data_IF_667647250720
#
_entry.id   IF_667647250720
#
_cell.length_a   1.000
_cell.length_b   1.000
_cell.length_c   1.000
_cell.angle_alpha   90.00
_cell.angle_beta   90.00
_cell.angle_gamma   90.00
#
_symmetry.space_group_name_H-M   'P 1'
#
loop_
_entity.id
_entity.type
_entity.pdbx_description
1 polymer ?
#
# COMPACT_ATOMS: atom_id res chain seq x y z
N UNK A 1 -26.32 50.00 29.49
CA UNK A 1 -25.49 49.26 28.82
C UNK A 1 -23.60 49.97 29.10
N UNK A 2 -24.08 50.97 29.22
CA UNK A 2 -22.59 51.83 29.44
C UNK A 2 -21.59 51.03 30.35
N UNK A 3 -22.17 51.06 31.56
CA UNK A 3 -21.22 50.38 32.53
C UNK A 3 -20.71 48.75 32.27
N UNK A 4 -21.19 48.51 31.23
CA UNK A 4 -20.63 46.61 31.33
C UNK A 4 -19.36 46.91 29.93
N UNK A 5 -19.72 47.52 29.24
CA UNK A 5 -18.62 48.48 28.49
C UNK A 5 -17.42 48.92 29.46
N UNK A 6 -17.56 49.90 30.13
CA UNK A 6 -16.22 50.52 31.00
C UNK A 6 -15.63 49.24 31.48
N UNK A 7 -16.62 47.93 32.43
CA UNK A 7 -16.15 47.09 33.00
C UNK A 7 -15.39 46.33 31.88
N UNK A 8 -15.53 46.03 30.77
CA UNK A 8 -15.10 45.41 29.78
C UNK A 8 -13.34 46.15 29.03
N UNK A 9 -13.27 47.07 29.54
CA UNK A 9 -12.28 48.03 29.01
C UNK A 9 -11.16 48.24 30.00
N UNK A 10 -11.05 47.60 31.56
CA UNK A 10 -10.30 47.94 31.96
C UNK A 10 -9.47 46.41 32.26
N UNK A 11 -9.32 45.88 31.30
CA UNK A 11 -8.54 44.54 31.50
C UNK A 11 -7.24 45.09 30.74
N UNK A 12 -6.40 44.96 31.86
CA UNK A 12 -4.99 45.19 31.50
C UNK A 12 -4.13 43.73 30.27
N UNK A 13 -3.76 44.03 29.17
CA UNK A 13 -3.20 43.52 28.50
C UNK A 13 -1.46 43.66 28.94
N UNK A 14 -0.77 42.61 29.04
CA UNK A 14 0.82 42.48 29.03
C UNK A 14 1.64 42.79 27.64
N UNK A 15 2.08 44.13 28.11
CA UNK A 15 3.18 44.53 26.80
C UNK A 15 3.93 43.61 27.07
N UNK A 16 4.53 43.22 25.25
CA UNK A 16 4.76 42.03 24.96
C UNK A 16 6.33 42.60 24.96
N UNK A 17 7.69 42.33 25.84
CA UNK A 17 8.71 42.76 25.62
C UNK A 17 9.59 42.22 24.62
N UNK A 18 10.32 42.94 23.77
CA UNK A 18 11.76 42.23 23.09
C UNK A 18 12.69 41.96 23.45
N UNK A 19 12.80 40.96 24.80
CA UNK A 19 13.52 40.83 24.54
C UNK A 19 15.12 39.72 23.99
N UNK A 20 16.37 39.91 24.12
CA UNK A 20 16.88 39.06 23.20
C UNK A 20 17.21 37.70 23.69
N UNK A 21 16.29 36.92 22.48
CA UNK A 21 16.10 35.68 22.38
C UNK A 21 17.47 34.59 22.77
N UNK A 22 17.61 34.11 23.25
CA UNK A 22 18.41 32.94 23.43
C UNK A 22 18.52 31.91 22.65
N UNK A 23 19.98 31.93 21.51
CA UNK A 23 19.99 31.19 20.47
C UNK A 23 19.93 29.72 20.45
N UNK A 24 18.98 29.15 20.08
CA UNK A 24 19.09 27.75 20.05
C UNK A 24 19.97 27.23 18.88
N UNK A 25 20.60 26.61 18.88
CA UNK A 25 21.72 25.88 18.41
C UNK A 25 20.76 24.87 17.32
N UNK A 26 20.13 23.95 17.29
CA UNK A 26 19.30 23.21 16.72
C UNK A 26 18.09 22.95 17.32
N UNK A 27 16.90 22.55 16.42
CA UNK A 27 15.68 22.71 16.29
C UNK A 27 15.17 20.86 16.53
N UNK A 28 14.49 20.57 17.22
CA UNK A 28 13.99 19.07 17.27
C UNK A 28 13.20 18.45 16.45
N UNK A 29 13.51 17.54 15.43
CA UNK A 29 13.00 16.93 14.51
C UNK A 29 11.83 17.17 15.03
N UNK A 30 10.30 17.30 14.30
CA UNK A 30 9.05 17.47 14.52
C UNK A 30 8.47 15.80 13.39
N UNK A 31 7.81 15.47 14.23
CA UNK A 31 7.13 14.43 13.73
C UNK A 31 5.40 14.72 13.03
N UNK A 32 4.95 14.07 11.92
CA UNK A 32 3.09 14.24 12.04
C UNK A 32 2.87 14.03 13.08
N UNK A 33 1.93 14.57 13.44
CA UNK A 33 1.09 14.57 14.58
C UNK A 33 0.20 12.65 14.42
N UNK A 34 0.23 12.36 13.44
CA UNK A 34 -0.42 11.10 13.29
C UNK A 34 0.35 10.09 13.43
N UNK A 35 1.49 10.00 13.62
CA UNK A 35 2.65 8.67 13.90
C UNK A 35 2.32 8.55 15.70
N UNK A 36 2.18 10.33 16.47
CA UNK A 36 1.79 9.78 17.66
C UNK A 36 0.11 8.85 18.33
N UNK A 37 -1.04 9.22 17.23
CA UNK A 37 -1.71 8.81 17.53
C UNK A 37 -2.29 8.44 16.03
N UNK A 38 -2.93 7.26 16.09
CA UNK A 38 -3.44 6.48 14.66
C UNK A 38 -4.78 6.91 14.57
N UNK A 39 -5.53 8.39 15.58
CA UNK A 39 -6.64 8.82 15.54
C UNK A 39 -6.19 10.09 16.17
N UNK A 40 -5.76 11.15 15.07
CA UNK A 40 -5.45 12.65 15.31
C UNK A 40 -7.07 13.23 15.47
N UNK A 41 -7.54 13.15 16.65
CA UNK A 41 -9.00 13.64 16.62
C UNK A 41 -9.02 14.70 18.28
N UNK A 42 -9.38 15.73 18.81
CA UNK A 42 -9.81 16.35 19.55
C UNK A 42 -11.50 16.45 19.67
N UNK A 43 -12.03 16.60 20.45
CA UNK A 43 -13.50 16.71 20.92
C UNK A 43 -13.14 17.24 22.08
N UNK A 44 -14.42 18.36 22.00
CA UNK A 44 -15.11 18.96 23.80
C UNK A 44 -15.81 18.19 24.38
N UNK A 45 -17.04 17.46 23.76
CA UNK A 45 -17.53 15.96 23.89
C UNK A 45 -16.91 15.12 24.36
N UNK A 46 -16.65 14.28 25.00
CA UNK A 46 -15.63 13.37 25.72
C UNK A 46 -16.19 12.04 25.08
N UNK A 47 -17.70 12.48 25.32
CA UNK A 47 -18.01 10.87 25.51
C UNK A 47 -18.13 10.31 24.23
N UNK A 48 -17.74 10.82 22.83
CA UNK A 48 -17.91 10.84 21.69
C UNK A 48 -16.32 9.88 21.27
N UNK A 49 -15.04 10.65 22.01
CA UNK A 49 -14.06 9.73 22.31
C UNK A 49 -14.48 8.24 22.43
N UNK A 50 -15.01 8.27 23.37
CA UNK A 50 -14.63 6.87 23.81
C UNK A 50 -14.38 5.62 22.72
N UNK A 51 -15.94 5.84 21.91
CA UNK A 51 -16.20 4.93 20.56
C UNK A 51 -15.25 4.70 19.25
N UNK A 52 -14.37 5.88 19.04
CA UNK A 52 -13.48 5.88 17.94
C UNK A 52 -12.85 5.00 18.03
N UNK A 53 -11.86 4.19 19.40
CA UNK A 53 -11.39 3.00 19.23
C UNK A 53 -11.82 2.03 17.74
N UNK A 54 -13.04 1.78 18.76
CA UNK A 54 -13.79 0.91 18.24
C UNK A 54 -14.31 0.71 16.93
N UNK A 55 -15.27 2.13 16.54
CA UNK A 55 -15.29 2.19 15.30
C UNK A 55 -14.05 2.02 14.42
N UNK A 56 -12.91 2.51 14.83
CA UNK A 56 -11.59 2.50 13.63
C UNK A 56 -11.65 1.49 13.78
N UNK A 57 -11.99 0.42 14.33
CA UNK A 57 -11.17 -1.35 14.47
C UNK A 57 -12.09 -1.98 13.44
N UNK A 58 -13.45 -1.41 13.46
CA UNK A 58 -14.69 -1.96 12.76
C UNK A 58 -14.19 -1.07 11.31
N UNK A 59 -14.02 -0.36 10.69
CA UNK A 59 -13.99 0.74 9.58
C UNK A 59 -12.69 -0.18 8.92
N UNK A 60 -11.47 -0.89 9.67
CA UNK A 60 -10.24 -1.02 8.96
C UNK A 60 -10.94 -2.43 9.10
N UNK A 61 -11.66 -3.46 9.38
CA UNK A 61 -12.47 -4.92 9.48
C UNK A 61 -12.88 -4.75 7.68
N UNK A 62 -13.50 -3.85 8.27
CA UNK A 62 -14.28 -3.69 6.14
C UNK A 62 -13.31 -2.89 5.19
N UNK A 63 -12.56 -2.50 5.30
CA UNK A 63 -11.58 -2.08 4.39
C UNK A 63 -10.72 -2.77 4.32
N UNK A 64 -9.97 -4.04 5.06
CA UNK A 64 -9.50 -5.37 4.99
C UNK A 64 -10.15 -5.88 3.86
N UNK A 65 -11.34 -6.31 4.26
CA UNK A 65 -12.28 -7.40 3.81
C UNK A 65 -12.27 -6.73 2.05
N UNK A 66 -13.04 -5.17 1.97
CA UNK A 66 -12.74 -4.85 0.54
C UNK A 66 -11.58 -4.76 -0.53
N UNK A 67 -10.86 -4.74 0.10
CA UNK A 67 -9.33 -4.97 -0.90
C UNK A 67 -8.88 -6.00 -0.78
N UNK A 68 -9.33 -7.21 0.30
CA UNK A 68 -8.91 -8.55 0.33
C UNK A 68 -10.12 -9.34 -0.89
N UNK A 69 -11.60 -8.42 -1.41
CA UNK A 69 -12.27 -9.05 -2.02
C UNK A 69 -11.65 -9.89 -3.47
N UNK A 70 -11.77 -10.89 -4.27
CA UNK A 70 -11.54 -11.49 -5.66
C UNK A 70 -12.45 -11.70 -6.74
N UNK A 71 -12.16 -11.28 -7.73
CA UNK A 71 -13.24 -11.65 -8.61
C UNK A 71 -13.25 -13.47 -8.82
N UNK A 72 -13.86 -14.29 -8.08
CA UNK A 72 -13.91 -15.77 -8.66
C UNK A 72 -14.52 -16.31 -9.93
N UNK A 73 -15.10 -15.81 -10.54
CA UNK A 73 -15.57 -16.27 -11.42
C UNK A 73 -14.51 -16.30 -12.60
N UNK A 74 -13.79 -15.18 -12.66
CA UNK A 74 -12.48 -14.68 -13.57
C UNK A 74 -11.28 -15.79 -13.22
N UNK A 75 -11.12 -15.74 -12.03
CA UNK A 75 -9.82 -16.70 -11.30
C UNK A 75 -10.13 -18.21 -11.62
N UNK A 76 -11.18 -18.91 -11.39
CA UNK A 76 -11.67 -20.00 -11.92
C UNK A 76 -10.96 -20.52 -13.13
N UNK A 77 -11.64 -19.47 -14.04
CA UNK A 77 -11.28 -19.55 -15.70
C UNK A 77 -9.83 -19.74 -15.99
N UNK A 78 -9.17 -19.20 -15.18
CA UNK A 78 -7.53 -19.50 -15.09
C UNK A 78 -6.91 -20.29 -14.22
N UNK A 79 -7.34 -21.53 -14.24
CA UNK A 79 -6.77 -22.59 -13.36
C UNK A 79 -7.36 -24.23 -14.09
N UNK A 80 -6.89 -24.97 -13.90
CA UNK A 80 -7.59 -26.05 -14.45
C UNK A 80 -7.82 -26.86 -13.21
N UNK A 81 -7.72 -26.65 -12.13
CA UNK A 81 -8.14 -26.94 -10.39
C UNK A 81 -9.26 -25.92 -10.04
N UNK A 82 -10.00 -26.15 -9.62
CA UNK A 82 -11.12 -25.04 -8.43
C UNK A 82 -10.18 -24.94 -6.87
N UNK A 83 -9.66 -23.77 -6.87
CA UNK A 83 -9.10 -23.54 -5.61
C UNK A 83 -9.95 -23.49 -4.32
N UNK A 84 -9.82 -24.33 -3.21
CA UNK A 84 -10.43 -23.92 -2.02
C UNK A 84 -10.53 -22.45 -1.52
N UNK A 85 -11.46 -22.11 -1.08
CA UNK A 85 -11.72 -20.94 0.04
C UNK A 85 -10.54 -20.38 0.91
N UNK A 86 -10.48 -21.81 1.71
CA UNK A 86 -9.29 -21.56 2.94
C UNK A 86 -8.04 -21.09 2.08
N UNK A 87 -7.18 -21.73 0.82
CA UNK A 87 -6.17 -21.51 0.56
C UNK A 87 -5.98 -20.00 -0.68
N UNK A 88 -7.45 -19.56 -0.62
CA UNK A 88 -7.07 -18.25 -1.19
C UNK A 88 -7.10 -17.45 -0.26
N UNK A 89 -7.74 -17.66 1.00
CA UNK A 89 -7.27 -16.26 2.31
C UNK A 89 -5.75 -16.83 2.90
N UNK A 90 -5.40 -17.67 2.85
CA UNK A 90 -4.09 -18.50 3.12
C UNK A 90 -2.81 -17.58 2.05
N UNK A 91 -3.74 -17.20 0.81
CA UNK A 91 -2.39 -17.02 -0.59
C UNK A 91 -1.65 -15.46 -0.04
N UNK A 92 -0.40 -15.64 -0.29
CA UNK A 92 0.26 -14.28 -0.24
C UNK A 92 0.38 -13.64 -1.50
N UNK A 93 -0.60 -13.75 -2.85
CA UNK A 93 -0.88 -13.15 -3.53
C UNK A 93 -2.06 -12.21 -3.47
N UNK A 94 -1.82 -11.35 -2.78
CA UNK A 94 -2.87 -10.47 -2.60
C UNK A 94 -2.25 -8.38 -2.05
N UNK A 95 -3.55 -7.92 -2.05
CA UNK A 95 -3.15 -6.56 -1.29
C UNK A 95 -3.07 -6.77 -0.41
N UNK A 96 -1.94 -6.12 0.39
CA UNK A 96 -1.32 -6.07 1.82
C UNK A 96 -1.68 -4.38 2.07
N UNK A 97 -2.15 -4.24 3.22
CA UNK A 97 -2.57 -3.05 3.71
C UNK A 97 -1.95 -2.35 5.32
N UNK A 98 -1.36 -1.10 5.45
CA UNK A 98 -0.97 -1.24 6.86
C UNK A 98 -2.23 -0.85 7.48
N UNK A 99 -1.97 -1.20 9.09
CA UNK A 99 -2.95 0.05 9.53
C UNK A 99 -3.34 1.23 9.11
N UNK A 100 -4.51 1.76 9.47
CA UNK A 100 -5.46 3.14 9.03
C UNK A 100 -4.67 4.05 9.86
N UNK A 101 -4.28 5.60 9.25
CA UNK A 101 -4.20 6.44 10.27
C UNK A 101 -5.81 7.58 9.52
N UNK A 102 -6.29 7.84 10.81
CA UNK A 102 -7.50 8.57 10.49
C UNK A 102 -7.18 10.10 11.39
N UNK A 103 -7.37 10.95 10.39
CA UNK A 103 -7.42 12.47 10.69
C UNK A 103 -8.84 12.73 10.90
N UNK A 104 -9.30 13.57 12.18
CA UNK A 104 -10.72 13.77 12.23
C UNK A 104 -10.85 15.57 12.54
N UNK A 105 -11.70 15.89 11.79
CA UNK A 105 -12.19 17.45 11.81
C UNK A 105 -13.57 17.39 11.94
N UNK A 106 -14.64 17.94 12.40
CA UNK A 106 -15.94 17.99 12.56
C UNK A 106 -16.99 17.56 11.89
N UNK A 107 -16.30 17.64 10.31
CA UNK A 107 -17.14 17.16 9.02
C UNK A 107 -16.47 16.27 8.29
N UNK A 108 -15.31 16.67 7.99
CA UNK A 108 -14.55 14.76 7.66
C UNK A 108 -13.99 13.98 8.59
N UNK A 109 -13.79 12.86 8.16
CA UNK A 109 -12.15 12.13 8.58
C UNK A 109 -11.84 11.43 7.39
N UNK A 110 -10.29 11.99 7.37
CA UNK A 110 -9.59 11.72 6.17
C UNK A 110 -8.63 10.55 6.55
N UNK A 111 -8.60 9.16 6.30
CA UNK A 111 -8.15 7.79 6.35
C UNK A 111 -7.11 7.62 5.28
N UNK A 112 -5.58 8.06 5.45
CA UNK A 112 -4.62 7.11 4.97
C UNK A 112 -4.33 6.03 5.08
N UNK A 113 -3.95 5.56 4.12
CA UNK A 113 -3.96 3.83 4.09
C UNK A 113 -2.42 3.54 3.17
N UNK A 114 -1.58 2.50 3.75
CA UNK A 114 -0.82 2.25 3.31
C UNK A 114 -1.21 1.27 2.59
N UNK A 115 -0.66 0.86 1.32
CA UNK A 115 -0.70 -0.27 0.63
C UNK A 115 0.61 -0.70 -0.64
N UNK A 116 0.54 -2.03 -0.46
CA UNK A 116 1.36 -2.37 -1.04
C UNK A 116 0.30 -3.72 -2.10
N UNK A 117 0.73 -4.00 -3.11
CA UNK A 117 -0.09 -4.47 -4.49
C UNK A 117 0.67 -5.29 -5.34
N UNK A 118 0.72 -6.64 -4.28
CA UNK A 118 1.66 -7.94 -4.84
C UNK A 118 0.64 -8.44 -6.14
N UNK A 119 -0.88 -8.25 -5.84
CA UNK A 119 -1.18 -9.27 -6.57
C UNK A 119 -1.46 -8.62 -8.06
N UNK A 120 -1.40 -7.31 -8.15
CA UNK A 120 -1.29 -6.93 -9.58
C UNK A 120 0.58 -6.87 -9.61
N UNK A 121 1.60 -7.12 -9.28
CA UNK A 121 3.01 -7.46 -9.74
C UNK A 121 2.59 -9.01 -10.32
N UNK A 122 1.95 -9.59 -9.49
CA UNK A 122 2.06 -10.94 -9.79
C UNK A 122 1.06 -11.23 -11.47
N UNK A 123 0.15 -10.55 -11.43
CA UNK A 123 -0.87 -10.75 -12.53
C UNK A 123 0.40 -10.27 -13.47
N UNK A 124 0.80 -8.75 -13.73
CA UNK A 124 2.05 -8.94 -14.74
C UNK A 124 3.06 -9.39 -14.89
N UNK A 125 3.15 -9.97 -14.08
CA UNK A 125 4.80 -11.00 -14.36
C UNK A 125 4.23 -12.26 -15.23
N UNK A 126 2.62 -12.90 -14.65
CA UNK A 126 2.36 -13.96 -15.35
C UNK A 126 2.06 -13.08 -16.79
N UNK A 127 1.47 -12.35 -16.74
CA UNK A 127 1.17 -11.57 -18.27
C UNK A 127 2.26 -11.16 -19.25
N UNK A 128 3.47 -10.90 -19.10
CA UNK A 128 4.59 -10.76 -19.39
C UNK A 128 5.53 -11.83 -19.61
N UNK A 129 5.46 -12.90 -18.95
CA UNK A 129 6.26 -13.90 -19.23
C UNK A 129 5.54 -14.76 -20.05
N UNK A 130 4.36 -15.06 -20.13
CA UNK A 130 3.20 -16.39 -20.63
C UNK A 130 2.51 -15.48 -21.45
N UNK A 131 2.34 -13.98 -21.90
CA UNK A 131 2.13 -14.12 -23.55
C UNK A 131 2.67 -12.93 -24.04
N UNK A 132 3.09 -11.83 -23.98
CA UNK A 132 4.20 -11.15 -24.47
C UNK A 132 4.99 -10.95 -25.25
N UNK A 133 5.91 -12.40 -23.72
CA UNK A 133 6.85 -12.96 -24.36
C UNK A 133 6.74 -14.04 -25.53
N UNK A 134 5.72 -14.62 -25.60
CA UNK A 134 5.74 -15.53 -26.89
C UNK A 134 5.16 -14.59 -28.53
N UNK A 135 4.47 -13.90 -27.88
CA UNK A 135 4.01 -12.95 -28.97
C UNK A 135 5.17 -12.41 -29.55
N UNK A 136 6.03 -11.83 -28.88
CA UNK A 136 7.24 -11.11 -29.68
C UNK A 136 8.05 -12.54 -30.69
N UNK A 137 8.25 -13.85 -30.72
CA UNK A 137 8.93 -14.95 -30.86
C UNK A 137 8.55 -14.86 -32.66
N UNK A 138 9.24 -14.62 -33.32
CA UNK A 138 8.79 -14.93 -34.74
C UNK A 138 8.81 -16.03 -35.57
N UNK A 139 9.58 -17.26 -34.80
CA UNK A 139 9.34 -18.62 -34.27
C UNK A 139 7.71 -19.05 -34.34
N UNK A 140 7.17 -18.21 -33.71
CA UNK A 140 5.44 -18.08 -32.79
C UNK A 140 4.58 -17.88 -33.49
N UNK A 141 5.25 -16.67 -34.20
CA UNK A 141 3.94 -16.16 -35.08
C UNK A 141 4.08 -17.06 -36.01
N UNK A 142 4.87 -17.46 -37.36
CA UNK A 142 5.12 -18.32 -38.35
C UNK A 142 4.46 -18.98 -38.20
N UNK A 143 4.84 -19.85 -36.95
CA UNK A 143 3.47 -21.08 -36.11
C UNK A 143 2.03 -20.62 -36.51
N UNK A 144 1.63 -19.82 -35.71
CA UNK A 144 0.38 -19.23 -35.76
C UNK A 144 -0.04 -19.66 -36.90
N UNK A 145 0.26 -18.52 -37.93
CA UNK A 145 0.14 -18.54 -39.60
C UNK A 145 -0.24 -19.74 -40.11
N UNK A 146 0.72 -20.57 -39.56
CA UNK A 146 0.68 -22.30 -40.53
C UNK A 146 -0.35 -22.57 -40.05
N UNK A 147 -0.65 -22.83 -38.82
CA UNK A 147 -1.82 -23.33 -38.17
C UNK A 147 -3.14 -22.62 -38.50
N UNK A 148 -2.79 -20.86 -38.80
CA UNK A 148 -4.31 -20.51 -38.96
C UNK A 148 -4.64 -21.17 -40.84
N UNK A 149 -3.85 -20.96 -41.85
CA UNK A 149 -3.90 -21.75 -43.27
C UNK A 149 -4.36 -22.79 -43.00
N UNK A 150 -3.82 -23.88 -42.43
CA UNK A 150 -4.44 -25.12 -42.19
C UNK A 150 -5.53 -24.95 -41.97
N UNK A 151 -5.90 -24.57 -40.81
CA UNK A 151 -7.11 -24.11 -40.01
C UNK A 151 -8.28 -23.69 -40.81
N UNK A 152 -8.07 -22.67 -41.82
CA UNK A 152 -8.98 -22.37 -42.62
C UNK A 152 -9.11 -22.87 -44.03
N UNK A 153 -7.71 -24.16 -44.47
CA UNK A 153 -8.42 -24.85 -45.57
C UNK A 153 -9.37 -25.85 -44.88
N UNK A 154 -9.21 -26.52 -43.75
CA UNK A 154 -9.95 -27.55 -43.28
C UNK A 154 -11.40 -27.16 -43.17
N UNK A 155 -11.69 -25.56 -42.90
CA UNK A 155 -13.15 -24.77 -42.94
C UNK A 155 -13.32 -24.94 -44.03
N UNK A 156 -12.73 -24.50 -45.02
CA UNK A 156 -13.76 -24.08 -46.32
C UNK A 156 -13.91 -25.85 -46.91
N UNK A 157 -13.03 -26.89 -47.24
CA UNK A 157 -13.62 -28.17 -47.18
C UNK A 157 -14.53 -28.85 -46.13
N UNK A 158 -14.54 -28.46 -45.43
CA UNK A 158 -15.83 -28.86 -44.63
C UNK A 158 -17.70 -27.96 -45.22
N UNK A 159 -16.83 -26.76 -45.44
CA UNK A 159 -18.20 -25.62 -46.01
C UNK A 159 -18.71 -26.43 -47.30
N UNK A 160 -17.51 -26.99 -48.57
CA UNK A 160 -17.76 -27.65 -49.75
C UNK A 160 -18.87 -28.94 -49.02
N UNK A 161 -18.41 -29.68 -47.99
CA UNK A 161 -19.00 -30.94 -47.85
C UNK A 161 -20.17 -30.83 -47.42
N UNK A 162 -20.41 -29.75 -46.84
CA UNK A 162 -21.62 -29.74 -46.11
C UNK A 162 -22.79 -28.96 -47.24
N UNK A 163 -22.52 -28.08 -48.22
CA UNK A 163 -23.14 -27.81 -49.21
C UNK A 163 -23.86 -29.13 -49.77
N UNK A 164 -22.75 -30.29 -50.00
CA UNK A 164 -22.84 -31.54 -51.36
C UNK A 164 -24.00 -32.01 -50.46
N UNK A 165 -23.95 -32.02 -49.10
CA UNK A 165 -24.74 -32.95 -47.84
C UNK A 165 -26.04 -32.45 -47.49
N UNK A 166 -26.20 -31.10 -48.14
CA UNK A 166 -27.56 -30.52 -47.93
C UNK A 166 -28.39 -30.32 -49.18
N UNK A 167 -27.88 -30.39 -50.02
CA UNK A 167 -28.26 -30.46 -51.55
C UNK A 167 -29.02 -32.16 -51.77
N UNK A 168 -28.31 -33.33 -51.21
CA UNK A 168 -28.78 -34.17 -50.90
C UNK A 168 -29.82 -34.95 -50.27
N UNK A 169 -29.85 -33.94 -49.02
CA UNK A 169 -30.72 -34.73 -47.51
C UNK A 169 -31.41 -32.67 -47.57
N UNK A 170 -32.14 -32.36 -48.28
CA UNK A 170 -32.89 -31.08 -48.41
C UNK A 170 -33.53 -30.78 -46.69
N UNK A 171 -34.00 -31.96 -46.53
CA UNK A 171 -34.95 -32.58 -44.89
C UNK A 171 -33.95 -32.36 -43.59
N UNK A 172 -32.89 -32.83 -43.53
CA UNK A 172 -32.04 -32.59 -42.74
C UNK A 172 -31.46 -31.07 -42.50
N UNK A 173 -31.25 -30.23 -43.44
CA UNK A 173 -30.42 -28.89 -43.59
C UNK A 173 -29.87 -28.14 -42.14
N UNK A 174 -31.26 -28.61 -41.25
CA UNK A 174 -31.38 -27.64 -40.07
C UNK A 174 -30.01 -28.30 -39.50
N UNK A 175 -30.01 -29.30 -39.32
CA UNK A 175 -29.27 -30.71 -38.18
C UNK A 175 -27.85 -30.13 -38.99
N UNK A 176 -27.19 -30.19 -40.34
CA UNK A 176 -26.28 -30.20 -40.85
C UNK A 176 -25.66 -28.80 -40.54
N UNK A 177 -26.33 -27.58 -40.61
CA UNK A 177 -25.84 -26.72 -39.95
C UNK A 177 -25.90 -26.67 -38.80
N UNK A 178 -26.28 -27.39 -38.01
CA UNK A 178 -26.07 -27.01 -36.37
C UNK A 178 -24.45 -27.64 -35.73
N UNK A 179 -24.70 -29.58 -36.89
CA UNK A 179 -23.09 -29.78 -36.61
C UNK A 179 -21.96 -29.08 -36.81
N UNK A 180 -22.29 -27.99 -38.59
CA UNK A 180 -21.12 -27.38 -38.53
C UNK A 180 -20.93 -26.29 -37.88
N UNK A 181 -21.76 -25.79 -37.07
CA UNK A 181 -21.67 -24.34 -36.34
C UNK A 181 -21.09 -25.25 -34.95
N UNK A 182 -21.30 -26.09 -34.47
CA UNK A 182 -20.77 -26.99 -33.35
C UNK A 182 -19.18 -27.07 -33.94
N UNK A 183 -18.87 -27.58 -34.88
CA UNK A 183 -17.42 -27.39 -35.47
C UNK A 183 -16.81 -26.23 -35.20
N UNK A 184 -17.49 -25.52 -36.31
CA UNK A 184 -16.91 -23.98 -36.01
C UNK A 184 -16.35 -23.05 -34.60
N UNK A 185 -17.81 -23.52 -33.44
CA UNK A 185 -17.51 -22.72 -32.31
C UNK A 185 -16.23 -23.87 -31.51
N UNK A 186 -16.15 -24.75 -31.45
CA UNK A 186 -15.01 -25.77 -31.32
C UNK A 186 -13.70 -25.15 -32.20
N UNK A 187 -13.60 -24.80 -32.77
CA UNK A 187 -12.31 -24.33 -33.79
C UNK A 187 -12.26 -23.10 -33.25
N UNK A 188 -12.69 -22.22 -33.18
CA UNK A 188 -12.80 -20.78 -32.96
C UNK A 188 -12.08 -21.10 -31.26
N UNK A 189 -13.18 -21.52 -30.38
CA UNK A 189 -12.35 -21.79 -28.56
C UNK A 189 -11.30 -22.58 -28.44
N UNK A 190 -10.81 -23.54 -29.33
CA UNK A 190 -9.71 -23.84 -29.36
C UNK A 190 -8.42 -22.83 -29.93
N UNK A 191 -8.39 -22.06 -30.91
CA UNK A 191 -8.25 -21.29 -31.94
C UNK A 191 -7.31 -20.15 -30.71
N UNK A 192 -8.56 -19.05 -29.93
CA UNK A 192 -8.73 -17.73 -29.18
C UNK A 192 -8.10 -18.36 -27.72
N UNK A 193 -7.86 -19.93 -27.39
CA UNK A 193 -7.63 -19.86 -26.03
C UNK A 193 -6.63 -19.51 -25.05
N UNK A 194 -5.43 -18.96 -25.97
CA UNK A 194 -4.44 -18.34 -25.30
C UNK A 194 -4.85 -16.92 -25.64
N UNK A 195 -5.73 -16.15 -26.23
CA UNK A 195 -5.95 -14.76 -26.11
C UNK A 195 -7.24 -14.67 -25.06
N UNK A 196 -8.23 -15.72 -25.11
CA UNK A 196 -8.99 -15.42 -23.75
C UNK A 196 -8.10 -15.65 -22.13
N UNK A 197 -7.31 -16.17 -22.46
CA UNK A 197 -6.35 -16.08 -21.16
C UNK A 197 -5.97 -15.50 -20.86
N UNK A 198 -5.18 -14.24 -22.05
CA UNK A 198 -4.78 -12.99 -21.90
C UNK A 198 -5.95 -11.79 -21.50
N UNK A 199 -6.59 -11.96 -22.05
CA UNK A 199 -8.18 -10.94 -21.72
C UNK A 199 -8.15 -11.47 -20.48
N UNK A 200 -8.79 -12.80 -19.86
CA UNK A 200 -8.70 -12.37 -18.15
C UNK A 200 -7.06 -11.91 -17.82
N UNK A 201 -6.23 -12.54 -17.67
CA UNK A 201 -5.50 -11.60 -16.67
C UNK A 201 -5.42 -10.14 -17.33
N UNK A 202 -5.87 -8.92 -18.25
CA UNK A 202 -6.29 -7.92 -18.57
C UNK A 202 -7.42 -7.44 -17.74
N UNK A 203 -8.38 -8.15 -17.32
CA UNK A 203 -9.35 -7.94 -17.01
C UNK A 203 -9.48 -7.96 -15.50
N UNK A 204 -9.06 -8.73 -14.94
CA UNK A 204 -8.06 -8.70 -13.27
C UNK A 204 -7.17 -7.83 -13.23
N UNK A 205 -6.44 -7.54 -13.92
CA UNK A 205 -5.52 -5.97 -13.72
C UNK A 205 -6.94 -5.01 -13.40
N UNK A 206 -7.30 -4.65 -14.78
CA UNK A 206 -8.37 -3.19 -14.17
C UNK A 206 -9.21 -3.77 -13.23
N UNK A 207 -9.76 -4.72 -12.86
CA UNK A 207 -10.75 -4.85 -11.87
C UNK A 207 -9.23 -4.19 -10.54
N UNK A 208 -8.27 -5.03 -10.20
CA UNK A 208 -7.53 -4.72 -9.34
C UNK A 208 -7.61 -3.03 -9.22
N UNK A 209 -7.12 -2.26 -10.35
CA UNK A 209 -6.77 -0.92 -10.69
C UNK A 209 -7.91 -0.25 -10.12
N UNK A 210 -9.17 -0.29 -10.37
CA UNK A 210 -10.37 0.14 -9.95
C UNK A 210 -10.77 -0.02 -8.74
N UNK A 211 -10.71 -0.82 -7.61
CA UNK A 211 -10.49 -0.49 -6.66
C UNK A 211 -9.52 0.40 -5.68
N UNK A 212 -8.87 1.00 -6.77
CA UNK A 212 -8.09 2.44 -6.11
C UNK A 212 -8.97 3.72 -6.67
N UNK A 213 -9.69 3.18 -7.51
CA UNK A 213 -10.93 4.69 -8.59
C UNK A 213 -11.97 4.84 -7.11
N UNK A 214 -12.02 6.58 -7.49
CA UNK A 214 -12.98 7.24 -6.38
C UNK A 214 -14.83 6.45 -6.79
N UNK A 215 -14.61 5.73 -7.86
CA UNK A 215 -15.68 5.40 -8.62
C UNK A 215 -16.15 3.90 -7.44
N UNK A 216 -15.44 3.37 -7.12
CA UNK A 216 -15.69 2.01 -7.08
C UNK A 216 -15.79 2.09 -5.54
N UNK A 217 -14.78 2.72 -4.70
CA UNK A 217 -14.59 3.20 -3.52
C UNK A 217 -15.84 3.40 -2.97
N UNK A 218 -16.60 4.14 -3.20
CA UNK A 218 -17.79 5.09 -3.06
C UNK A 218 -18.96 4.03 -1.92
N UNK A 219 -18.89 3.08 -2.79
CA UNK A 219 -19.53 1.85 -1.52
C UNK A 219 -19.00 1.68 -0.13
N UNK A 220 -17.63 1.64 0.11
CA UNK A 220 -17.07 2.07 1.01
C UNK A 220 -17.07 3.12 1.95
N UNK A 221 -17.16 3.89 1.16
CA UNK A 221 -17.04 5.18 1.94
C UNK A 221 -18.76 5.79 2.46
N UNK A 222 -19.56 5.10 1.77
CA UNK A 222 -21.03 5.11 2.48
C UNK A 222 -21.07 3.92 3.63
N UNK A 223 -20.57 2.91 3.69
CA UNK A 223 -20.55 2.36 4.85
C UNK A 223 -19.81 2.63 5.95
N UNK A 224 -18.39 3.16 5.60
CA UNK A 224 -17.60 4.31 6.74
C UNK A 224 -18.18 5.30 7.35
N UNK A 225 -18.72 6.16 6.29
CA UNK A 225 -19.69 7.42 6.67
C UNK A 225 -20.86 6.70 7.66
N UNK A 226 -21.63 5.96 7.35
CA UNK A 226 -22.89 5.41 8.21
C UNK A 226 -21.84 5.21 9.72
N UNK A 227 -20.60 4.56 10.32
CA UNK A 227 -19.96 4.58 11.11
C UNK A 227 -19.83 6.04 11.76
N UNK A 228 -19.25 6.53 11.25
CA UNK A 228 -18.27 8.22 12.11
C UNK A 228 -19.72 9.00 11.82
N UNK A 229 -20.48 8.84 10.75
CA UNK A 229 -21.56 10.17 10.87
C UNK A 229 -20.51 11.60 10.29
N UNK A 230 -20.02 11.53 8.72
CA UNK A 230 -19.50 12.23 8.79
C UNK A 230 -18.76 12.04 7.26
N UNK A 231 -18.22 12.78 6.65
CA UNK A 231 -18.09 12.22 5.09
C UNK A 231 -16.23 12.12 5.12
N UNK A 232 -16.02 11.12 4.55
CA UNK A 232 -15.08 10.02 4.61
C UNK A 232 -14.02 10.65 3.31
N UNK A 233 -12.99 10.91 3.17
CA UNK A 233 -11.93 11.26 2.49
C UNK A 233 -10.71 9.81 2.57
N UNK A 234 -10.70 8.93 1.45
CA UNK A 234 -9.36 8.26 1.25
C UNK A 234 -8.26 8.80 0.81
N UNK A 235 -6.69 8.60 1.30
CA UNK A 235 -5.59 9.02 0.80
C UNK A 235 -4.73 7.67 0.94
N UNK A 236 -4.79 7.17 -0.06
CA UNK A 236 -4.09 5.62 -0.41
C UNK A 236 -2.93 5.75 -1.09
N UNK A 237 -1.56 5.38 -0.32
CA UNK A 237 -0.67 5.56 -0.91
C UNK A 237 0.34 4.12 -0.96
N UNK A 238 0.42 4.71 -2.32
CA UNK A 238 0.81 2.00 -2.96
C UNK A 238 2.11 2.71 -2.65
N UNK A 239 2.91 1.45 -1.84
CA UNK A 239 4.30 1.57 -1.74
C UNK A 239 5.12 0.46 -2.69
N UNK A 240 6.28 1.01 -2.97
CA UNK A 240 6.85 0.21 -3.83
C UNK A 240 7.58 -0.93 -3.97
N UNK A 241 8.09 -0.66 -2.29
CA UNK A 241 8.55 -2.41 -1.56
C UNK A 241 7.56 -2.31 -0.67
N UNK A 242 7.41 -3.87 -0.18
CA UNK A 242 6.55 -4.09 1.15
C UNK A 242 7.60 -4.22 2.30
N UNK A 243 8.53 -3.71 2.57
CA UNK A 243 9.35 -3.08 3.85
C UNK A 243 9.40 -2.05 4.32
N UNK A 244 8.95 -1.11 3.50
CA UNK A 244 9.01 0.78 3.95
C UNK A 244 7.75 0.72 5.00
N UNK A 245 6.79 -0.42 5.10
CA UNK A 245 5.59 -0.59 6.68
C UNK A 245 6.04 -1.90 6.98
N UNK A 246 5.94 -1.05 8.20
CA UNK A 246 5.78 -2.85 9.38
C UNK A 246 4.62 -3.91 9.28
N UNK A 247 3.88 -3.18 9.15
CA UNK A 247 2.46 -3.74 9.18
C UNK A 247 2.74 -4.95 7.92
N UNK A 248 2.88 -3.82 6.92
CA UNK A 248 2.84 -4.84 5.43
C UNK A 248 3.79 -5.74 5.48
N UNK A 249 5.29 -5.50 6.27
CA UNK A 249 6.26 -6.34 6.24
C UNK A 249 5.83 -7.70 7.08
N UNK A 250 5.06 -7.53 8.26
CA UNK A 250 4.78 -8.93 8.77
C UNK A 250 3.53 -9.80 8.22
N UNK A 251 2.60 -9.35 7.50
CA UNK A 251 1.70 -9.64 7.24
C UNK A 251 2.06 -10.84 6.59
N UNK A 252 2.82 -10.88 5.23
CA UNK A 252 3.44 -12.07 4.63
C UNK A 252 3.61 -12.83 5.33
N UNK A 253 4.38 -12.66 6.55
CA UNK A 253 5.01 -13.87 7.57
C UNK A 253 3.96 -14.70 7.82
N UNK A 254 2.65 -14.19 8.60
CA UNK A 254 1.79 -14.82 9.29
C UNK A 254 1.04 -15.30 8.05
N UNK A 255 0.58 -15.13 7.08
CA UNK A 255 0.17 -15.78 6.16
C UNK A 255 0.87 -17.35 5.84
N UNK A 256 2.14 -17.21 5.91
CA UNK A 256 2.81 -18.57 5.45
C UNK A 256 3.12 -19.26 6.55
N UNK A 257 3.27 -18.63 7.67
CA UNK A 257 3.06 -19.76 9.23
C UNK A 257 1.89 -20.52 9.20
N UNK A 258 0.38 -19.72 9.29
CA UNK A 258 -0.70 -20.32 9.13
C UNK A 258 -0.49 -21.04 7.97
N UNK A 259 0.08 -21.30 6.57
CA UNK A 259 -0.10 -22.46 5.83
C UNK A 259 0.65 -23.74 6.12
N UNK A 260 2.29 -23.24 6.44
CA UNK A 260 3.50 -24.48 6.68
C UNK A 260 3.97 -23.13 7.85
N UNK A 261 4.34 -24.48 9.29
CA UNK A 261 5.09 -23.94 9.92
C UNK A 261 6.48 -23.97 10.50
N UNK A 262 6.79 -23.71 9.33
CA UNK A 262 8.56 -23.41 8.80
C UNK A 262 9.19 -22.16 8.71
N UNK A 263 9.37 -21.83 10.78
CA UNK A 263 9.52 -20.33 11.11
C UNK A 263 11.14 -19.84 10.68
N UNK A 264 11.64 -20.67 11.02
CA UNK A 264 13.29 -19.83 10.69
C UNK A 264 13.33 -19.81 8.99
N UNK A 265 12.99 -20.60 8.10
CA UNK A 265 13.18 -19.90 6.73
C UNK A 265 12.40 -19.51 6.46
N UNK A 266 10.89 -18.87 6.65
CA UNK A 266 10.47 -17.94 6.72
C UNK A 266 10.69 -16.39 7.05
N UNK A 267 11.49 -16.84 8.01
CA UNK A 267 12.04 -15.32 8.65
C UNK A 267 13.00 -14.77 7.71
N UNK A 268 14.14 -16.04 7.65
CA UNK A 268 15.62 -15.92 6.59
C UNK A 268 14.85 -14.81 4.85
N UNK A 269 13.76 -16.04 4.88
CA UNK A 269 13.74 -14.92 3.37
C UNK A 269 12.82 -13.97 3.56
N UNK A 270 12.23 -13.67 4.32
CA UNK A 270 11.56 -12.13 4.67
C UNK A 270 12.87 -11.04 4.59
N UNK A 271 13.57 -11.48 5.60
CA UNK A 271 14.65 -10.55 5.78
C UNK A 271 15.23 -10.11 4.70
N UNK A 272 15.58 -11.32 3.87
CA UNK A 272 16.78 -11.19 2.79
C UNK A 272 16.20 -10.42 1.43
N UNK A 273 14.85 -10.23 1.75
CA UNK A 273 14.24 -9.28 0.73
C UNK A 273 14.33 -7.85 1.35
N UNK A 274 14.75 -7.37 2.17
CA UNK A 274 14.54 -5.70 2.49
C UNK A 274 16.23 -5.72 2.00
N UNK A 275 16.42 -4.81 0.98
CA UNK A 275 17.46 -4.37 0.48
C UNK A 275 17.87 -3.23 0.92
N UNK A 276 18.66 -3.06 2.11
CA UNK A 276 19.25 -2.30 2.71
C UNK A 276 20.46 -1.85 1.97
N UNK A 277 20.75 -0.17 2.09
CA UNK A 277 21.94 -0.03 1.53
C UNK A 277 22.79 0.86 2.68
N UNK A 278 23.62 0.77 2.39
CA UNK A 278 25.07 1.18 3.67
C UNK A 278 25.04 3.32 3.35
N UNK A 279 24.94 3.77 4.29
CA UNK A 279 24.10 5.42 4.02
C UNK A 279 25.26 5.85 5.22
N UNK A 280 26.07 7.29 4.16
CA UNK A 280 26.31 8.34 5.31
C UNK A 280 25.98 9.04 5.85
N UNK A 281 25.82 9.48 7.16
CA UNK A 281 25.29 10.48 7.81
C UNK A 281 25.34 12.02 7.08
N UNK A 282 24.30 12.61 6.31
CA UNK A 282 24.47 14.18 6.58
C UNK A 282 24.85 14.90 8.20
N UNK A 283 25.92 15.95 7.86
CA UNK A 283 25.31 16.50 9.27
C UNK A 283 24.41 17.98 8.75
N UNK A 284 24.33 17.89 10.21
CA UNK A 284 23.12 19.68 10.37
C UNK A 284 23.88 20.85 10.27
N UNK A 285 23.70 21.65 9.95
CA UNK A 285 24.10 23.23 9.66
C UNK A 285 24.27 23.30 11.35
N UNK A 286 25.04 24.53 11.75
CA UNK A 286 25.47 24.19 13.03
C UNK A 286 24.27 25.65 13.63
N UNK A 287 23.80 26.71 12.24
CA UNK A 287 23.02 27.54 12.73
C UNK A 287 21.95 27.33 11.65
N UNK A 288 21.05 27.82 12.23
CA UNK A 288 19.66 27.69 11.67
C UNK A 288 19.30 29.05 11.80
N UNK A 289 19.60 30.41 12.37
CA UNK A 289 19.27 31.71 12.67
C UNK A 289 19.91 32.75 11.88
N UNK A 290 20.70 32.14 10.66
CA UNK A 290 21.51 33.40 10.14
C UNK A 290 19.66 33.90 9.15
N UNK A 291 19.01 33.19 8.61
CA UNK A 291 17.95 34.42 8.39
C UNK A 291 17.11 35.11 9.24
N UNK A 292 16.72 34.69 10.74
CA UNK A 292 16.36 36.06 11.78
C UNK A 292 17.49 36.65 11.72
N UNK A 293 18.96 36.28 12.45
CA UNK A 293 19.81 37.68 12.34
C UNK A 293 19.84 38.33 10.85
N UNK A 294 19.80 37.93 9.48
CA UNK A 294 18.98 38.65 8.59
C UNK A 294 18.57 39.59 8.99
N UNK A 295 16.94 39.12 9.59
CA UNK A 295 16.22 39.90 9.50
C UNK A 295 16.49 41.21 10.67
N UNK A 296 16.93 41.21 11.71
CA UNK A 296 17.40 41.93 12.73
C UNK A 296 18.27 43.17 12.59
N UNK A 297 19.05 42.84 11.23
CA UNK A 297 20.11 43.77 11.36
C UNK A 297 19.26 45.03 10.06
N UNK A 298 18.41 44.63 9.16
CA UNK A 298 18.19 45.54 8.08
C UNK A 298 16.66 46.29 8.37
N UNK A 299 16.49 47.09 9.16
CA UNK A 299 15.20 47.88 9.49
C UNK A 299 14.79 48.92 7.62
N UNK A 300 15.25 48.43 6.60
CA UNK A 300 14.98 49.00 5.02
C UNK A 300 14.76 48.09 4.18
N UNK A 301 14.26 48.19 3.45
CA UNK A 301 13.12 48.08 2.43
C UNK A 301 13.81 47.06 1.35
N UNK A 302 15.02 46.88 1.26
CA UNK A 302 15.91 46.03 0.70
C UNK A 302 15.72 44.60 0.85
N UNK A 303 15.11 44.03 2.04
CA UNK A 303 14.60 42.89 1.85
C UNK A 303 13.56 42.70 1.36
N UNK A 304 12.53 43.31 1.41
CA UNK A 304 11.54 42.77 0.24
C UNK A 304 11.88 42.58 -0.90
N UNK A 305 12.87 43.10 -1.65
CA UNK A 305 13.44 43.09 -2.96
C UNK A 305 14.24 41.81 -2.88
N UNK A 306 14.92 41.47 -2.08
CA UNK A 306 15.87 40.42 -1.96
C UNK A 306 14.25 38.80 -1.61
N UNK A 307 13.75 39.39 -0.86
CA UNK A 307 12.63 38.03 -0.92
C UNK A 307 11.93 37.77 -1.91
N UNK A 308 11.71 38.99 -2.74
CA UNK A 308 10.95 38.99 -3.95
C UNK A 308 11.90 38.06 -5.03
N UNK A 309 13.17 38.64 -5.12
CA UNK A 309 14.08 37.99 -5.96
C UNK A 309 13.92 36.79 -5.80
N UNK A 310 13.91 36.47 -4.68
CA UNK A 310 14.08 34.55 -4.12
C UNK A 310 13.05 33.62 -4.66
N UNK A 311 11.78 34.67 -3.97
CA UNK A 311 10.24 34.14 -4.61
C UNK A 311 9.85 34.13 -6.22
N UNK A 312 10.83 34.67 -6.87
CA UNK A 312 11.05 34.67 -8.67
C UNK A 312 11.75 33.88 -8.47
N UNK A 313 12.88 33.41 -8.53
CA UNK A 313 13.54 32.21 -8.68
C UNK A 313 12.96 30.83 -7.88
N UNK A 314 12.52 31.01 -7.47
CA UNK A 314 11.63 29.56 -6.58
C UNK A 314 10.46 29.36 -7.44
N UNK A 315 10.05 30.26 -8.32
CA UNK A 315 9.01 30.13 -9.13
C UNK A 315 9.25 28.84 -10.37
N UNK A 316 10.47 29.37 -10.69
CA UNK A 316 10.79 28.46 -12.33
C UNK A 316 11.67 27.12 -12.01
N UNK A 317 11.44 26.44 -11.00
CA UNK A 317 12.13 25.42 -11.15
C UNK A 317 11.36 24.32 -10.09
N UNK A 318 10.53 23.68 -10.11
CA UNK A 318 9.72 22.31 -9.66
C UNK A 318 10.55 21.43 -8.80
N UNK A 319 11.89 21.26 -9.67
CA UNK A 319 12.62 20.35 -9.50
C UNK A 319 13.59 21.23 -8.32
N UNK A 320 13.65 22.06 -7.89
CA UNK A 320 14.56 22.96 -6.90
C UNK A 320 13.69 22.31 -5.74
N UNK A 321 12.31 22.83 -5.74
CA UNK A 321 11.52 22.57 -4.71
C UNK A 321 11.07 21.32 -4.25
N UNK A 322 10.92 20.44 -5.26
CA UNK A 322 11.29 19.35 -4.98
C UNK A 322 12.71 18.82 -4.04
N UNK A 323 13.78 19.16 -4.43
CA UNK A 323 14.84 18.82 -3.74
C UNK A 323 14.92 18.93 -2.39
N UNK A 324 14.61 20.39 -1.91
CA UNK A 324 14.61 21.32 -0.87
C UNK A 324 13.59 20.37 -0.14
N UNK A 325 12.26 20.15 -0.54
CA UNK A 325 10.87 19.46 0.38
C UNK A 325 11.52 18.05 0.91
N UNK A 326 12.39 17.36 -0.22
CA UNK A 326 12.91 15.97 0.15
C UNK A 326 14.18 15.78 0.99
N UNK A 327 15.03 17.03 0.92
CA UNK A 327 15.78 16.92 1.57
C UNK A 327 15.67 16.64 3.18
N UNK A 328 14.41 17.83 3.62
CA UNK A 328 14.02 18.43 4.75
C UNK A 328 13.39 17.04 5.36
N UNK A 329 12.35 16.01 4.49
CA UNK A 329 12.36 15.08 5.18
C UNK A 329 13.28 14.05 5.62
N UNK A 330 13.48 13.83 6.98
CA UNK A 330 13.61 12.51 7.70
C UNK A 330 13.21 11.74 7.38
N UNK A 331 14.02 10.23 7.68
CA UNK A 331 13.62 8.61 7.85
C UNK A 331 13.65 7.99 6.72
N UNK A 332 13.55 8.48 5.68
CA UNK A 332 13.53 8.43 4.49
C UNK A 332 13.73 6.90 3.79
N UNK A 333 14.69 6.49 3.95
CA UNK A 333 15.75 5.14 3.73
C UNK A 333 15.33 3.95 4.56
N UNK A 334 15.27 2.95 4.37
CA UNK A 334 15.29 2.17 5.55
C UNK A 334 16.51 1.33 6.00
N UNK A 335 16.94 1.65 7.22
CA UNK A 335 18.38 1.25 8.01
C UNK A 335 18.87 0.48 8.33
N UNK A 336 17.15 -0.32 8.64
CA UNK A 336 17.08 -1.76 9.84
C UNK A 336 15.93 -2.12 9.61
N UNK A 337 15.80 -3.71 9.93
CA UNK A 337 14.85 -4.62 9.57
C UNK A 337 14.68 -5.74 10.87
N UNK A 338 13.76 -6.02 11.47
CA UNK A 338 14.00 -7.13 12.83
C UNK A 338 12.13 -7.54 12.65
N UNK A 339 12.23 -9.38 12.43
CA UNK A 339 11.05 -9.83 12.81
C UNK A 339 11.26 -10.86 13.26
N UNK A 340 10.27 -10.74 14.52
CA UNK A 340 10.34 -12.08 15.71
C UNK A 340 8.69 -12.69 15.06
N UNK A 341 9.06 -13.73 15.51
CA UNK A 341 7.69 -14.99 15.92
C UNK A 341 8.12 -15.80 16.86
N UNK A 342 6.89 -16.32 17.71
CA UNK A 342 6.56 -16.63 19.02
C UNK A 342 5.23 -17.52 19.12
N UNK A 343 5.33 -18.63 19.57
CA UNK A 343 3.95 -19.42 20.32
C UNK A 343 3.83 -20.49 19.43
N UNK A 344 2.85 -21.57 19.58
CA UNK A 344 2.73 -22.97 19.05
C UNK A 344 2.53 -23.18 17.64
N UNK A 345 3.94 -23.28 17.02
CA UNK A 345 4.85 -23.61 15.64
C UNK A 345 5.55 -24.52 15.08
N UNK A 346 5.43 -25.52 16.30
CA UNK A 346 5.55 -27.16 15.73
C UNK A 346 4.96 -27.37 15.13
N UNK A 347 5.84 -28.23 14.23
CA UNK A 347 5.14 -29.09 13.07
C UNK A 347 3.90 -30.08 13.46
N UNK A 348 4.46 -30.96 14.30
CA UNK A 348 3.89 -32.23 15.07
C UNK A 348 2.73 -31.89 15.52
N UNK A 349 1.49 -32.82 15.11
CA UNK A 349 0.16 -32.24 15.88
C UNK A 349 0.07 -32.91 17.41
N UNK A 350 1.20 -32.07 18.46
CA UNK A 350 1.42 -32.54 19.92
C UNK A 350 1.13 -31.87 20.66
N UNK A 351 1.20 -31.59 22.07
CA UNK A 351 0.99 -30.71 22.79
C UNK A 351 2.95 -30.98 23.48
N UNK A 352 3.58 -29.26 22.29
CA UNK A 352 4.89 -28.93 22.38
C UNK A 352 4.98 -28.02 23.26
N UNK A 353 5.90 -27.53 23.84
CA UNK A 353 6.46 -26.27 24.18
C UNK A 353 6.46 -24.98 22.96
N UNK A 354 6.02 -24.32 23.32
CA UNK A 354 6.12 -22.76 22.23
C UNK A 354 7.40 -22.69 21.72
N UNK A 355 7.83 -22.18 20.42
CA UNK A 355 9.16 -21.92 19.57
C UNK A 355 8.50 -20.25 19.44
N UNK A 356 10.04 -19.61 19.97
CA UNK A 356 10.42 -18.00 19.70
C UNK A 356 11.88 -18.20 18.87
N UNK A 357 11.62 -17.54 17.36
CA UNK A 357 12.54 -17.00 16.45
C UNK A 357 12.39 -15.49 16.63
N UNK A 358 14.25 -15.36 16.04
CA UNK A 358 13.84 -14.02 15.77
C UNK A 358 14.78 -13.99 14.16
N UNK A 359 15.05 -12.81 13.12
CA UNK A 359 15.90 -12.48 12.89
C UNK A 359 16.11 -11.12 12.38
N UNK A 360 16.71 -10.43 11.87
CA UNK A 360 17.37 -9.10 12.10
C UNK A 360 18.19 -8.85 10.96
N UNK A 361 17.98 -7.55 10.07
CA UNK A 361 19.30 -7.33 9.07
C UNK A 361 19.12 -5.35 9.31
N UNK A 362 20.58 -4.79 9.20
CA UNK A 362 20.45 -3.53 9.42
C UNK A 362 20.43 -2.80 10.69
N UNK A 363 20.64 -2.04 11.23
CA UNK A 363 20.07 -0.94 12.54
C UNK A 363 19.24 -0.75 12.64
N UNK A 364 18.38 -0.65 13.73
CA UNK A 364 16.88 0.21 14.39
C UNK A 364 17.35 1.43 14.95
N UNK A 365 18.53 1.80 15.62
CA UNK A 365 18.77 2.74 16.42
C UNK A 365 18.77 4.38 14.97
N UNK A 366 18.37 5.17 15.98
CA UNK A 366 18.29 6.74 15.70
C UNK A 366 19.79 7.13 15.12
N UNK A 367 20.36 7.20 14.54
CA UNK A 367 21.99 7.21 13.93
C UNK A 367 21.99 8.65 14.76
N UNK A 368 20.92 9.74 13.48
CA UNK A 368 21.12 11.30 14.18
C UNK A 368 21.27 11.61 15.57
N UNK A 369 20.36 10.69 16.69
CA UNK A 369 20.21 11.47 17.89
C UNK A 369 21.74 10.36 18.61
N UNK A 370 21.83 8.97 18.31
CA UNK A 370 22.81 8.35 19.02
C UNK A 370 24.02 8.64 18.59
N UNK A 371 24.19 9.01 17.26
CA UNK A 371 25.33 8.88 16.61
C UNK A 371 26.30 10.58 16.46
N UNK A 372 24.92 11.15 16.12
CA UNK A 372 25.71 12.76 15.77
C UNK A 372 25.13 13.62 17.17
N UNK A 373 24.20 12.90 18.08
CA UNK A 373 24.10 14.05 19.27
C UNK A 373 22.88 14.79 18.97
N UNK A 374 22.03 14.64 17.79
CA UNK A 374 21.06 15.79 17.29
C UNK A 374 19.87 15.58 18.25
N UNK A 375 19.66 16.61 19.16
CA UNK A 375 17.73 16.42 19.18
C UNK A 375 16.77 16.02 18.68
N UNK A 376 16.01 14.69 19.17
CA UNK A 376 15.43 14.00 18.46
C UNK A 376 13.54 14.28 19.10
N UNK A 377 12.64 14.65 18.94
CA UNK A 377 11.13 14.04 19.37
C UNK A 377 10.86 12.89 19.74
N UNK A 378 10.63 12.14 21.16
CA UNK A 378 10.18 10.99 21.28
C UNK A 378 8.32 10.56 21.34
N UNK A 379 8.01 9.78 20.76
CA UNK A 379 6.80 9.66 20.29
C UNK A 379 6.00 8.90 21.20
N UNK A 380 5.10 9.63 21.65
CA UNK A 380 4.53 9.41 23.00
C UNK A 380 4.80 9.15 24.44
N UNK A 381 6.13 9.80 24.56
CA UNK A 381 7.07 9.64 25.48
C UNK A 381 8.08 8.86 25.72
N UNK A 382 8.15 7.71 24.85
CA UNK A 382 8.96 6.70 24.50
C UNK A 382 9.46 5.98 23.51
N UNK A 383 8.78 6.12 22.38
CA UNK A 383 9.07 5.18 21.44
C UNK A 383 10.13 6.16 20.32
N UNK A 384 10.71 5.39 19.62
CA UNK A 384 11.73 6.11 18.71
C UNK A 384 11.12 6.54 17.31
N UNK A 385 11.42 8.20 16.89
CA UNK A 385 10.48 8.41 15.82
C UNK A 385 10.71 7.82 14.60
N UNK A 386 12.03 7.06 14.19
CA UNK A 386 12.37 6.36 13.37
C UNK A 386 12.21 4.98 13.26
N UNK A 387 11.12 4.43 14.09
CA UNK A 387 11.26 3.23 14.25
C UNK A 387 9.51 2.73 13.86
N UNK A 388 8.82 2.20 13.37
CA UNK A 388 7.46 2.12 12.84
C UNK A 388 7.57 -0.25 13.67
N UNK A 389 6.76 0.05 14.60
CA UNK A 389 6.61 -1.03 15.50
C UNK A 389 5.33 -1.73 14.96
N UNK A 390 4.95 -3.44 14.43
CA UNK A 390 3.92 -3.54 14.54
C UNK A 390 3.77 -4.99 15.67
N UNK A 391 2.37 -6.09 15.59
CA UNK A 391 1.96 -7.24 16.31
C UNK A 391 1.10 -7.16 15.97
N UNK A 392 1.08 -8.79 15.29
CA UNK A 392 0.32 -9.63 14.71
C UNK A 392 -0.20 -10.68 15.42
N UNK A 393 -1.25 -11.00 16.16
CA UNK A 393 -1.48 -12.60 16.52
C UNK A 393 -2.50 -13.29 15.48
N UNK A 394 -2.41 -14.10 15.37
CA UNK A 394 -3.04 -15.60 14.49
C UNK A 394 -3.22 -16.70 15.04
N UNK A 395 -3.91 -17.70 14.73
CA UNK A 395 -3.85 -18.92 14.97
C UNK A 395 -3.24 -20.42 13.74
N UNK A 396 -2.88 -20.81 14.40
CA UNK A 396 -2.62 -22.51 13.25
C UNK A 396 -3.47 -23.55 14.04
N UNK A 397 -3.64 -24.76 13.53
CA UNK A 397 -4.39 -25.90 13.96
C UNK A 397 -3.79 -26.76 15.04
N UNK A 398 -2.60 -26.09 15.67
CA UNK A 398 -2.37 -26.59 17.31
C UNK A 398 -2.44 -25.30 18.46
N UNK A 399 -2.63 -24.36 17.60
CA UNK A 399 -2.47 -22.98 18.66
C UNK A 399 -2.19 -21.61 17.88
N UNK A 400 -2.37 -20.85 19.32
CA UNK A 400 -1.83 -19.11 18.54
C UNK A 400 -0.85 -18.98 18.49
N UNK A 401 0.35 -18.33 18.00
CA UNK A 401 1.19 -17.38 17.81
C UNK A 401 1.05 -16.10 17.46
N UNK A 402 2.24 -15.33 17.55
CA UNK A 402 2.44 -13.83 17.35
C UNK A 402 3.89 -13.57 16.74
N UNK A 403 3.33 -12.61 15.67
CA UNK A 403 4.65 -12.02 15.03
C UNK A 403 4.79 -10.70 14.84
N UNK A 404 6.25 -10.00 15.27
CA UNK A 404 6.39 -8.64 15.88
C UNK A 404 7.16 -8.42 14.56
N UNK A 405 7.76 -7.21 14.53
CA UNK A 405 8.17 -6.40 13.05
C UNK A 405 8.68 -5.23 13.53
N UNK A 406 9.64 -5.03 13.65
CA UNK A 406 10.17 -3.57 13.11
C UNK A 406 10.70 -3.28 11.74
N UNK A 407 10.35 -1.63 11.39
CA UNK A 407 11.66 -1.07 10.45
C UNK A 407 11.63 -0.08 10.98
N UNK A 408 13.11 0.42 10.56
CA UNK A 408 13.98 1.71 11.15
C UNK A 408 14.26 2.33 9.74
N UNK A 409 14.13 3.55 9.92
CA UNK A 409 14.63 4.40 8.98
C UNK A 409 15.85 5.60 9.15
N UNK A 410 16.33 5.79 8.23
CA UNK A 410 17.44 7.04 8.48
C UNK A 410 17.29 8.15 7.84
#
# INVERSE_FOLDING_TARGET
>A
MLNIIKSKLKNTYKKKSLNSENVTIRNKDLVPAVRDWKNSIYVYNKNSLSLIPVASRLVMKLIKGYFNSYNLNIESKLRKEKLRRRLRKLSTNKIFISDGEFKHTNDNVNITLYVYNRQRLNYLLKLRKRYLSLFRKVTFVRKLQLIRNVGLNILNKQQEKSKILTNVLPNYSSKVYSVQNLYYRNFIKKSLKRLKYYMYYKQLLYINKAKFENSYLQGLINLVRKIYKKNVEFNIINLKYFYYNSDIFTQPLVLKLRKKRKLLRYLKALVRKAKIKDIKLNERSKYFFELENLFKLNNLDTTNNLLNKLIEQNKTSSKDLKKVVLNDIKFKRVSGVRLEAAGRLTRRYTASRSQHKVRYSGNLINAYSSIKGYPSAVIRGNYKPNIQYTKLNSKSRIGSFGVKGWVSGV
#
